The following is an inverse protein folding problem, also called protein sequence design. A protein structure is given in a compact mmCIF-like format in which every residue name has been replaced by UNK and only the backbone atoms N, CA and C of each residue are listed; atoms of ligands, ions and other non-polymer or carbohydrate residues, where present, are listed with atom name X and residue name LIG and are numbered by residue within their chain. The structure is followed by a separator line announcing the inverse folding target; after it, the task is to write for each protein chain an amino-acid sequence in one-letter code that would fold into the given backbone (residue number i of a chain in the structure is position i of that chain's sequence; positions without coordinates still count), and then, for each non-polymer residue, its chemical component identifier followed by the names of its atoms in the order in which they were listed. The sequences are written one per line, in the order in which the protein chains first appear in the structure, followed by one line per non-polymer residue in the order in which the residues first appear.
data_IF_076552804319
#
_entry.id   IF_076552804319
#
_cell.length_a   1.000
_cell.length_b   1.000
_cell.length_c   1.000
_cell.angle_alpha   90.00
_cell.angle_beta   90.00
_cell.angle_gamma   90.00
#
_symmetry.space_group_name_H-M   'P 1'
#
loop_
_entity.id
_entity.type
_entity.pdbx_description
1 polymer ?
#
# COMPACT_ATOMS: atom_id res chain seq x y z
N UNK A 1 5.75 -2.18 12.72
CA UNK A 1 4.69 -2.41 12.12
C UNK A 1 4.04 -3.64 12.12
N UNK A 2 3.49 -4.57 12.10
CA UNK A 2 2.18 -5.77 11.95
C UNK A 2 1.13 -5.82 10.72
N UNK A 3 1.38 -6.79 9.88
CA UNK A 3 -0.24 -6.35 9.11
C UNK A 3 -1.08 -7.62 9.22
N UNK A 4 -1.77 -7.79 9.51
CA UNK A 4 -2.60 -8.98 8.96
C UNK A 4 -3.75 -8.36 6.83
N UNK A 5 -3.26 -8.84 6.49
CA UNK A 5 -3.84 -8.52 4.74
C UNK A 5 -5.00 -9.25 4.03
N UNK A 6 -6.05 -8.88 3.97
CA UNK A 6 -6.43 -10.18 2.76
C UNK A 6 -6.88 -9.15 1.56
N UNK A 7 -6.56 -9.98 0.51
CA UNK A 7 -7.23 -9.84 -0.69
C UNK A 7 -8.30 -10.18 -1.38
N UNK A 8 -9.67 -9.72 -1.55
CA UNK A 8 -11.17 -10.05 -1.73
C UNK A 8 -10.93 -10.08 -3.44
N UNK A 9 -10.37 -11.24 -3.87
CA UNK A 9 -10.60 -11.29 -5.19
C UNK A 9 -11.92 -11.24 -6.03
N UNK A 10 -12.96 -11.39 -6.00
CA UNK A 10 -14.33 -11.25 -6.44
C UNK A 10 -14.70 -9.64 -6.15
N UNK A 11 -14.44 -8.62 -4.98
CA UNK A 11 -14.43 -7.55 -4.92
C UNK A 11 -13.76 -6.62 -5.53
N UNK A 12 -12.94 -6.78 -5.58
CA UNK A 12 -11.47 -5.86 -5.98
C UNK A 12 -10.35 -4.82 -4.78
N UNK A 13 -10.75 -5.73 -3.42
CA UNK A 13 -10.50 -4.97 -2.30
C UNK A 13 -9.42 -5.25 -1.86
N UNK A 14 -8.59 -4.73 -1.48
CA UNK A 14 -7.09 -4.81 -0.36
C UNK A 14 -7.54 -4.38 0.64
N UNK A 15 -7.89 -5.17 2.05
CA UNK A 15 -7.85 -4.66 3.53
C UNK A 15 -6.62 -5.27 4.45
N UNK A 16 -6.90 -4.15 5.48
CA UNK A 16 -5.74 -4.41 6.78
C UNK A 16 -7.11 -4.70 8.20
N UNK A 17 -6.45 -6.36 8.41
CA UNK A 17 -7.55 -6.72 9.20
C UNK A 17 -6.92 -7.53 10.43
N UNK A 18 -6.52 -6.59 11.54
CA UNK A 18 -5.69 -5.65 11.31
C UNK A 18 -4.65 -5.07 10.73
N UNK A 19 -4.19 -3.55 10.58
CA UNK A 19 -2.86 -3.46 10.97
C UNK A 19 -2.26 -2.83 12.37
N UNK A 20 -1.62 -3.67 12.89
CA UNK A 20 -0.84 -2.87 14.29
C UNK A 20 0.27 -1.92 14.06
N UNK A 21 -0.17 -0.69 14.87
CA UNK A 21 1.06 0.24 14.64
C UNK A 21 1.29 0.59 15.69
N UNK A 22 2.71 0.63 16.10
CA UNK A 22 3.01 0.67 17.23
C UNK A 22 4.69 1.16 17.36
N UNK A 23 5.29 1.66 18.32
CA UNK A 23 5.93 2.68 18.45
C UNK A 23 6.97 2.51 19.96
N UNK A 24 7.95 1.93 19.97
CA UNK A 24 9.20 1.66 21.37
C UNK A 24 9.59 3.01 21.31
N UNK A 25 9.86 4.24 20.58
CA UNK A 25 10.65 5.44 20.80
C UNK A 25 10.20 6.28 21.64
N UNK A 26 10.65 7.25 23.01
CA UNK A 26 10.68 7.64 23.69
C UNK A 26 10.02 8.67 23.15
N UNK A 27 10.70 10.37 23.33
CA UNK A 27 9.62 11.55 22.86
C UNK A 27 9.22 11.73 21.79
N UNK A 28 10.02 11.15 20.53
CA UNK A 28 9.37 11.37 19.36
C UNK A 28 8.84 10.52 18.30
N UNK A 29 7.19 10.61 18.23
CA UNK A 29 6.56 9.88 17.01
C UNK A 29 7.12 10.08 15.92
N UNK A 30 6.63 9.21 15.23
CA UNK A 30 7.20 8.88 13.61
C UNK A 30 5.74 8.69 12.76
N UNK A 31 5.80 8.56 11.28
CA UNK A 31 4.32 8.28 10.60
C UNK A 31 5.32 7.11 10.20
N UNK A 32 4.42 5.67 9.99
CA UNK A 32 4.35 4.65 9.57
C UNK A 32 3.97 4.35 8.24
N UNK A 33 3.88 3.42 7.33
CA UNK A 33 3.17 3.32 6.25
C UNK A 33 3.55 1.60 5.53
N UNK A 34 1.98 1.30 5.43
CA UNK A 34 1.42 0.07 4.46
C UNK A 34 1.33 0.38 2.84
N UNK A 35 2.27 -0.80 2.26
CA UNK A 35 1.54 -0.71 0.70
C UNK A 35 1.96 -2.37 0.57
N UNK A 36 0.86 -2.48 -0.03
CA UNK A 36 0.86 -4.10 -0.95
C UNK A 36 0.92 -4.27 -2.11
N UNK A 37 1.97 -5.04 -2.35
CA UNK A 37 2.11 -5.03 -3.55
C UNK A 37 1.35 -6.64 -4.17
N UNK A 38 1.36 -6.80 -5.29
CA UNK A 38 0.11 -8.18 -5.93
C UNK A 38 1.24 -8.59 -7.05
N UNK A 39 1.14 -9.36 -6.86
CA UNK A 39 1.95 -10.74 -8.16
C UNK A 39 1.14 -11.60 -8.52
N UNK A 40 1.03 -11.76 -9.90
CA UNK A 40 0.44 -12.74 -10.46
C UNK A 40 1.24 -14.56 -10.60
N UNK A 41 0.61 -15.55 -11.03
CA UNK A 41 1.70 -16.08 -11.02
C UNK A 41 2.97 -16.64 -11.64
N UNK A 42 3.24 -15.32 -12.67
CA UNK A 42 4.51 -15.64 -13.46
C UNK A 42 5.35 -14.88 -12.46
N UNK A 43 4.93 -14.37 -10.80
CA UNK A 43 5.90 -13.27 -10.53
C UNK A 43 5.79 -11.94 -10.84
N UNK A 44 5.11 -11.50 -11.89
CA UNK A 44 5.13 -10.37 -12.13
C UNK A 44 4.16 -9.20 -11.19
N UNK A 45 4.61 -8.10 -11.07
CA UNK A 45 3.87 -7.13 -10.77
C UNK A 45 2.50 -6.84 -10.95
N UNK A 46 1.43 -7.09 -10.77
CA UNK A 46 0.17 -6.67 -11.29
C UNK A 46 -0.53 -5.51 -10.56
N UNK A 47 -0.06 -5.17 -9.45
CA UNK A 47 -0.96 -3.85 -8.85
C UNK A 47 -0.72 -3.70 -7.59
N UNK A 48 -0.32 -2.49 -7.05
CA UNK A 48 -0.08 -1.87 -5.91
C UNK A 48 -0.88 -0.92 -5.59
N UNK A 49 -0.96 -0.96 -3.87
CA UNK A 49 -1.74 0.10 -3.31
C UNK A 49 -1.50 1.15 -2.88
N UNK A 50 -2.64 2.21 -2.99
CA UNK A 50 -1.83 3.50 -2.26
C UNK A 50 -0.94 3.27 -0.84
N UNK A 51 0.18 4.17 -0.34
CA UNK A 51 0.67 4.36 0.82
C UNK A 51 -0.42 4.54 1.68
N UNK A 52 -0.95 3.25 2.88
CA UNK A 52 -1.52 4.07 3.94
C UNK A 52 -1.07 4.15 5.18
N UNK A 53 -0.94 5.74 5.16
CA UNK A 53 -0.07 5.97 6.17
C UNK A 53 -0.85 6.54 7.69
N UNK A 54 0.02 6.34 8.75
CA UNK A 54 -0.52 6.41 10.30
C UNK A 54 0.61 7.27 10.90
N UNK A 55 0.11 8.40 11.81
CA UNK A 55 1.21 9.03 12.45
C UNK A 55 1.18 7.81 14.04
N UNK A 56 2.28 7.60 14.83
CA UNK A 56 2.84 6.76 15.55
C UNK A 56 3.11 7.69 17.07
N UNK A 57 2.59 7.65 17.98
CA UNK A 57 2.97 8.38 19.00
C UNK A 57 4.76 8.05 19.62
N UNK A 58 5.15 8.75 20.37
CA UNK A 58 6.16 8.40 20.96
C UNK A 58 5.44 7.52 22.24
N UNK A 59 5.97 6.11 22.69
CA UNK A 59 5.86 5.65 24.01
C UNK A 59 5.74 6.43 25.36
N UNK A 60 6.32 7.59 25.70
CA UNK A 60 6.53 8.56 26.97
C UNK A 60 5.74 9.72 26.43
N UNK A 61 4.82 9.56 25.21
CA UNK A 61 3.35 10.84 25.12
C UNK A 61 2.55 10.21 26.29
N UNK A 62 2.20 10.68 27.81
CA UNK A 62 0.86 10.64 27.94
C UNK A 62 -0.06 10.71 27.43
N UNK A 63 -0.89 9.52 27.51
CA UNK A 63 -2.45 8.96 26.45
C UNK A 63 -1.79 9.45 25.00
N UNK A 64 -0.95 9.41 24.89
CA UNK A 64 -0.48 9.22 23.15
C UNK A 64 -0.96 7.80 22.84
N UNK A 65 -1.04 7.69 21.16
CA UNK A 65 -1.49 6.33 20.65
C UNK A 65 -0.22 5.24 19.82
N UNK A 66 0.17 5.02 21.42
CA UNK A 66 1.65 4.55 20.56
C UNK A 66 1.73 2.98 20.32
N UNK A 67 0.64 2.18 21.19
CA UNK A 67 0.05 1.20 20.44
C UNK A 67 -1.35 1.29 20.28
N UNK A 68 -1.67 0.57 18.63
CA UNK A 68 -3.22 0.48 18.43
C UNK A 68 -3.19 -0.11 17.36
N UNK A 69 -4.54 -0.54 17.12
CA UNK A 69 -5.01 -1.61 15.68
C UNK A 69 -5.72 -0.23 14.65
N UNK A 70 -5.47 -0.86 13.45
CA UNK A 70 -6.41 0.32 12.59
C UNK A 70 -6.49 -0.88 11.46
N UNK A 71 -8.15 -0.74 10.96
CA UNK A 71 -9.17 -1.92 9.65
C UNK A 71 -8.72 -0.21 8.91
N UNK A 72 -8.53 -0.88 7.38
CA UNK A 72 -8.49 0.14 6.51
C UNK A 72 -8.41 -1.18 5.19
N UNK A 73 -9.44 -0.41 4.13
CA UNK A 73 -9.40 -0.98 2.54
C UNK A 73 -8.99 0.02 1.89
N UNK A 74 -8.75 -0.38 0.51
CA UNK A 74 -8.47 0.10 -1.15
C UNK A 74 -8.95 -0.82 -1.87
N UNK A 75 -9.67 0.18 -2.86
CA UNK A 75 -10.20 -0.46 -3.97
C UNK A 75 -8.66 -0.49 -4.69
N UNK A 76 -8.65 -1.82 -6.02
CA UNK A 76 -7.76 -2.09 -6.20
C UNK A 76 -7.98 -2.60 -7.92
N UNK A 77 -9.96 -2.98 -7.81
CA UNK A 77 -10.49 -3.49 -8.95
C UNK A 77 -10.28 -4.87 -9.31
N UNK A 78 -11.44 -5.80 -9.48
CA UNK A 78 -11.67 -7.28 -9.77
C UNK A 78 -10.67 -7.63 -10.72
N UNK A 79 -10.39 -6.80 -12.02
CA UNK A 79 -9.78 -7.27 -12.80
C UNK A 79 -8.42 -7.00 -12.63
N UNK A 80 -7.38 -6.99 -11.61
CA UNK A 80 -6.92 -6.63 -10.83
C UNK A 80 -6.36 -7.59 -9.63
N UNK A 81 -7.25 -7.61 -8.68
CA UNK A 81 -7.51 -9.15 -7.90
C UNK A 81 -7.68 -10.33 -8.05
N UNK A 82 -8.55 -10.41 -9.33
CA UNK A 82 -8.91 -11.69 -9.86
C UNK A 82 -7.67 -12.48 -10.16
N UNK A 83 -6.71 -11.47 -10.31
CA UNK A 83 -5.29 -12.39 -10.83
C UNK A 83 -4.05 -12.36 -10.56
N UNK A 84 -4.51 -12.00 -8.91
CA UNK A 84 -3.41 -12.00 -7.99
C UNK A 84 -2.85 -13.52 -7.31
N UNK A 85 -1.74 -13.89 -7.70
CA UNK A 85 -1.48 -15.18 -6.50
C UNK A 85 -0.89 -15.22 -5.12
N UNK A 86 0.07 -14.19 -5.56
CA UNK A 86 0.39 -13.43 -4.32
C UNK A 86 0.77 -12.49 -3.69
N UNK A 87 0.87 -12.05 -2.46
CA UNK A 87 1.10 -10.54 -2.14
C UNK A 87 2.61 -10.10 -1.47
N UNK A 88 3.17 -9.12 -1.36
CA UNK A 88 3.98 -8.59 -0.83
C UNK A 88 3.95 -7.25 0.14
N UNK A 89 4.29 -7.53 1.19
CA UNK A 89 3.63 -6.30 1.99
C UNK A 89 4.93 -5.43 2.93
N UNK A 90 5.01 -3.97 2.74
CA UNK A 90 6.18 -3.19 2.37
C UNK A 90 5.63 -2.91 3.77
N UNK A 91 6.25 -2.49 4.94
CA UNK A 91 6.14 -1.78 5.79
C UNK A 91 7.45 -0.37 5.86
N UNK A 92 7.02 0.67 5.79
CA UNK A 92 8.00 1.74 6.07
C UNK A 92 7.75 2.83 7.18
N UNK A 93 8.75 3.75 7.58
CA UNK A 93 8.42 4.42 8.27
C UNK A 93 8.66 5.72 7.00
N UNK A 94 7.47 6.31 6.59
CA UNK A 94 7.01 7.42 5.90
C UNK A 94 8.87 8.02 5.36
N UNK A 95 8.83 7.76 4.36
CA UNK A 95 9.70 8.47 3.38
C UNK A 95 9.66 8.70 1.70
N UNK A 96 11.04 9.56 1.43
CA UNK A 96 11.25 9.83 0.21
C UNK A 96 11.13 8.44 -1.10
N UNK A 97 11.86 7.57 -0.04
CA UNK A 97 12.74 6.12 -0.55
C UNK A 97 10.95 5.52 -0.85
N UNK A 98 10.11 5.63 0.30
CA UNK A 98 8.39 4.63 -0.53
C UNK A 98 7.96 4.84 -1.61
N UNK A 99 7.75 6.46 -1.61
CA UNK A 99 7.68 7.25 -2.92
C UNK A 99 8.12 6.47 -3.95
N UNK A 100 8.95 6.49 -4.15
CA UNK A 100 10.12 6.15 -5.63
C UNK A 100 9.76 4.28 -5.86
N UNK A 101 9.82 3.47 -4.50
CA UNK A 101 9.21 2.12 -4.06
C UNK A 101 7.97 2.07 -4.79
N UNK A 102 7.09 2.77 -4.25
CA UNK A 102 5.40 2.46 -5.02
C UNK A 102 5.67 2.96 -6.61
N UNK A 103 5.92 4.44 -7.12
CA UNK A 103 6.15 4.84 -8.49
C UNK A 103 6.55 3.44 -9.35
N UNK A 104 7.74 2.41 -8.71
CA UNK A 104 8.53 1.67 -9.61
C UNK A 104 7.63 0.28 -9.42
N UNK A 105 6.84 0.32 -8.80
CA UNK A 105 6.08 -0.87 -8.89
C UNK A 105 4.52 -0.34 -9.49
N UNK A 106 4.24 0.88 -9.71
CA UNK A 106 2.55 1.46 -10.34
C UNK A 106 3.45 1.16 -11.81
N UNK A 107 4.72 2.08 -12.36
CA UNK A 107 5.64 1.57 -13.50
C UNK A 107 5.58 0.09 -14.03
N UNK A 108 6.10 -1.07 -13.10
CA UNK A 108 6.60 -2.32 -13.91
C UNK A 108 5.04 -2.99 -13.51
N UNK A 109 4.24 -2.49 -13.06
CA UNK A 109 2.49 -2.94 -12.91
C UNK A 109 1.53 -2.42 -14.28
N UNK A 110 2.12 -1.02 -14.77
CA UNK A 110 1.27 -0.78 -16.32
C UNK A 110 2.05 -1.50 -17.21
N UNK A 111 3.29 -1.94 -17.64
CA UNK A 111 4.06 -2.43 -18.34
C UNK A 111 3.45 -3.85 -18.75
N UNK A 112 3.22 -4.64 -17.72
CA UNK A 112 2.17 -5.79 -17.83
C UNK A 112 0.76 -5.73 -18.47
N UNK A 113 -0.13 -4.38 -17.99
CA UNK A 113 -1.21 -4.08 -18.38
C UNK A 113 -0.94 -3.91 -19.92
N UNK A 114 -0.22 -2.73 -20.13
CA UNK A 114 -0.06 -2.89 -21.76
C UNK A 114 0.56 -3.58 -22.67
N UNK A 115 1.42 -4.58 -22.33
CA UNK A 115 1.48 -5.82 -22.96
C UNK A 115 0.04 -7.02 -23.02
N UNK A 116 -0.38 -7.13 -21.78
CA UNK A 116 -1.61 -8.13 -21.72
C UNK A 116 -2.94 -7.79 -22.32
N UNK A 117 -3.30 -6.93 -22.14
CA UNK A 117 -4.78 -5.97 -22.81
C UNK A 117 -4.97 -5.20 -23.73
N UNK A 118 -4.13 -4.66 -24.22
CA UNK A 118 -3.97 -4.05 -25.40
C UNK A 118 -4.83 -4.48 -26.35
N UNK A 119 -5.00 -5.52 -27.25
CA UNK A 119 -5.67 -5.78 -28.28
C UNK A 119 -7.05 -5.47 -28.36
N UNK A 120 -7.72 -5.53 -27.11
CA UNK A 120 -9.26 -6.02 -26.66
C UNK A 120 -9.93 -5.04 -26.07
N UNK A 121 -9.24 -3.84 -25.11
CA UNK A 121 -10.45 -3.11 -24.58
C UNK A 121 -9.96 -1.70 -24.54
N UNK A 122 -8.73 -1.44 -25.47
CA UNK A 122 -8.20 0.03 -25.70
C UNK A 122 -7.76 1.58 -24.47
N UNK A 123 -7.59 0.51 -23.39
CA UNK A 123 -7.61 1.64 -22.34
C UNK A 123 -5.91 1.04 -21.52
N UNK A 124 -5.05 1.86 -21.37
CA UNK A 124 -4.08 2.12 -20.94
C UNK A 124 -4.22 1.43 -19.51
N UNK A 125 -2.97 1.23 -19.40
CA UNK A 125 -3.02 0.83 -17.86
C UNK A 125 -3.87 0.87 -16.95
N UNK A 126 -4.87 -0.08 -16.33
CA UNK A 126 -6.03 0.50 -15.36
C UNK A 126 -5.83 0.94 -13.88
N UNK A 127 -4.40 1.37 -13.60
CA UNK A 127 -3.79 2.52 -12.66
C UNK A 127 -3.89 3.85 -12.94
N UNK A 128 -4.66 4.35 -11.94
CA UNK A 128 -5.10 5.82 -12.23
C UNK A 128 -3.96 6.46 -11.58
N UNK A 129 -2.62 6.76 -11.34
CA UNK A 129 -1.74 7.59 -11.28
C UNK A 129 -2.04 8.04 -9.74
N UNK A 130 -2.01 7.73 -8.57
CA UNK A 130 -2.68 8.01 -7.11
C UNK A 130 -1.70 9.53 -7.52
N UNK A 131 -2.55 10.90 -6.84
CA UNK A 131 -2.05 11.74 -6.17
C UNK A 131 -1.73 11.55 -5.15
N UNK A 132 -0.34 11.57 -5.22
CA UNK A 132 0.02 11.59 -3.88
C UNK A 132 0.51 12.68 -3.34
N UNK A 133 -0.27 13.46 -2.38
CA UNK A 133 -0.04 13.81 -2.12
C UNK A 133 0.37 14.04 -0.93
N UNK A 134 1.48 14.36 -0.94
CA UNK A 134 2.84 14.74 0.18
C UNK A 134 2.44 15.59 1.10
N UNK A 135 1.49 15.81 2.16
CA UNK A 135 1.35 16.80 2.81
C UNK A 135 2.52 16.96 4.15
N UNK A 136 3.14 17.53 3.44
CA UNK A 136 4.54 17.96 4.57
C UNK A 136 3.92 18.89 5.14
N UNK A 137 4.12 18.82 6.75
CA UNK A 137 4.78 20.34 7.44
C UNK A 137 6.18 19.86 7.78
N UNK A 138 6.85 20.03 7.28
CA UNK A 138 8.11 20.48 7.84
C UNK A 138 8.39 20.78 8.93
N UNK A 139 8.45 20.16 10.31
CA UNK A 139 9.24 19.82 11.64
C UNK A 139 10.56 19.68 12.08
#
# INVERSE_FOLDING_TARGET
MESWIRVSRNVGKVSGEPTRIWSVAKPRGYHGSVVVVLHNKCGDVIGVTAPRRWGVDGKWVIGGTHDRRAYWEQDLGVEITSRATSMKIIHSRDSDSLVTTVLRYLKESCQIWDVTVTPLTGKPCPFRMPKIQIPWPKR
#
